data_IF_706601184990
#
_entry.id   IF_706601184990
#
_cell.length_a   1.000
_cell.length_b   1.000
_cell.length_c   1.000
_cell.angle_alpha   90.00
_cell.angle_beta   90.00
_cell.angle_gamma   90.00
#
_symmetry.space_group_name_H-M   'P 1'
#
loop_
_entity.id
_entity.type
_entity.pdbx_description
1 polymer ?
#
# COMPACT_ATOMS: atom_id res chain seq x y z
N UNK A 1 1.00 0.25 -14.27
CA UNK A 1 1.28 -0.51 -13.09
C UNK A 1 2.75 0.03 -12.63
N UNK A 2 2.94 1.07 -13.15
CA UNK A 2 4.14 1.76 -13.07
C UNK A 2 4.14 2.60 -11.87
N UNK A 3 3.23 3.30 -11.31
CA UNK A 3 2.65 4.18 -10.23
C UNK A 3 2.88 3.47 -9.13
N UNK A 4 1.30 1.56 -9.00
CA UNK A 4 1.67 1.10 -7.79
C UNK A 4 3.64 0.36 -7.92
N UNK A 5 4.63 0.04 -9.12
CA UNK A 5 6.03 -0.31 -8.22
C UNK A 5 6.73 0.86 -7.99
N UNK A 6 6.20 2.17 -7.97
CA UNK A 6 6.88 3.15 -7.64
C UNK A 6 6.76 3.66 -6.16
N UNK A 7 5.12 3.11 -6.00
CA UNK A 7 4.74 3.34 -4.14
C UNK A 7 5.29 2.28 -3.53
N UNK A 8 5.87 0.74 -4.13
CA UNK A 8 5.85 0.24 -3.69
C UNK A 8 7.39 0.33 -3.10
N UNK A 9 8.35 0.43 -4.22
CA UNK A 9 9.41 1.20 -3.71
C UNK A 9 9.54 2.36 -2.47
N UNK A 10 9.08 2.96 -2.53
CA UNK A 10 8.54 4.15 -1.98
C UNK A 10 8.58 3.82 -0.51
N UNK A 11 7.52 3.08 -0.41
CA UNK A 11 6.99 2.64 0.85
C UNK A 11 8.42 1.34 1.41
N UNK A 12 8.76 0.63 0.92
CA UNK A 12 9.42 0.22 1.60
C UNK A 12 11.03 1.05 1.85
N UNK A 13 11.11 2.24 0.64
CA UNK A 13 12.67 2.97 1.91
C UNK A 13 11.74 3.56 2.74
N UNK A 14 10.86 4.36 2.58
CA UNK A 14 9.88 4.47 4.02
C UNK A 14 10.09 4.23 5.49
N UNK A 15 8.98 2.80 5.18
CA UNK A 15 9.82 1.62 6.30
C UNK A 15 11.21 1.35 6.68
N UNK A 16 12.00 1.35 5.80
CA UNK A 16 13.14 0.62 6.54
C UNK A 16 14.05 2.31 6.89
N UNK A 17 14.21 3.32 6.58
CA UNK A 17 14.51 4.42 6.65
C UNK A 17 14.07 5.03 8.31
N UNK A 18 12.81 5.05 8.26
CA UNK A 18 11.84 5.07 9.70
C UNK A 18 12.34 4.35 10.70
N UNK A 19 12.61 3.08 10.60
CA UNK A 19 12.80 1.83 11.36
C UNK A 19 14.35 2.15 11.74
N UNK A 20 15.37 2.44 10.60
CA UNK A 20 17.01 2.84 11.12
C UNK A 20 16.71 4.19 11.63
N UNK A 21 16.37 4.97 11.39
CA UNK A 21 16.47 6.17 12.57
C UNK A 21 15.69 5.73 13.51
N UNK A 22 15.08 5.35 14.08
CA UNK A 22 14.24 4.88 15.34
C UNK A 22 14.80 3.92 16.16
N UNK A 23 15.48 3.07 15.72
CA UNK A 23 16.11 1.94 16.43
C UNK A 23 17.26 2.50 17.13
N UNK A 24 17.07 1.87 18.70
CA UNK A 24 18.34 2.12 19.83
C UNK A 24 19.48 0.99 19.38
N UNK A 25 19.22 0.22 18.31
CA UNK A 25 20.34 -1.06 18.05
C UNK A 25 20.98 -0.32 17.02
N UNK A 26 22.41 -1.15 16.84
CA UNK A 26 23.13 -0.76 15.88
C UNK A 26 22.49 -0.78 14.38
N UNK A 27 23.62 0.05 13.65
CA UNK A 27 22.90 0.61 12.58
C UNK A 27 22.42 -0.55 11.42
N UNK A 28 23.41 -1.61 11.28
CA UNK A 28 23.50 -2.87 10.42
C UNK A 28 22.23 -3.62 10.78
N UNK A 29 22.33 -4.74 12.07
CA UNK A 29 20.80 -5.07 12.73
C UNK A 29 19.52 -4.32 12.44
N UNK A 30 19.46 -2.85 12.83
CA UNK A 30 18.51 -2.05 12.45
C UNK A 30 17.65 -2.01 10.94
N UNK A 31 19.05 -1.78 9.88
CA UNK A 31 18.73 -1.42 8.59
C UNK A 31 17.65 -3.04 8.69
N UNK A 32 18.70 -4.05 8.82
CA UNK A 32 17.95 -5.57 8.45
C UNK A 32 16.65 -5.97 8.49
N UNK A 33 16.57 -5.59 9.71
CA UNK A 33 14.83 -5.52 10.08
C UNK A 33 13.94 -4.64 9.75
N UNK A 34 14.78 -3.24 9.29
CA UNK A 34 13.42 -2.50 8.54
C UNK A 34 13.16 -2.82 7.12
N UNK A 35 14.64 -3.44 7.03
CA UNK A 35 14.26 -4.34 4.99
C UNK A 35 13.18 -5.10 5.34
N UNK A 36 13.38 -6.30 6.40
CA UNK A 36 12.43 -7.51 6.71
C UNK A 36 10.99 -6.89 6.89
N UNK A 37 10.75 -5.61 7.57
CA UNK A 37 9.83 -5.22 7.65
C UNK A 37 8.88 -4.86 6.27
N UNK A 38 9.48 -3.77 5.83
CA UNK A 38 9.63 -2.91 4.68
C UNK A 38 9.09 -4.29 3.65
N UNK A 39 9.80 -5.31 3.21
CA UNK A 39 9.02 -7.03 2.51
C UNK A 39 8.00 -7.26 3.27
N UNK A 40 7.83 -7.46 4.41
CA UNK A 40 6.40 -7.82 5.09
C UNK A 40 5.47 -7.01 4.41
N UNK A 41 5.37 -5.95 4.72
CA UNK A 41 4.68 -4.96 4.53
C UNK A 41 4.53 -4.95 3.08
N UNK A 42 5.37 -5.53 1.98
CA UNK A 42 4.82 -5.37 0.98
C UNK A 42 3.81 -6.37 0.41
N UNK A 43 4.31 -7.32 0.79
CA UNK A 43 3.74 -8.81 0.43
C UNK A 43 2.29 -8.60 0.88
N UNK A 44 2.41 -8.17 2.30
CA UNK A 44 0.75 -8.05 2.81
C UNK A 44 -0.30 -6.62 1.80
N UNK A 45 0.38 -5.79 1.84
CA UNK A 45 0.10 -4.77 0.96
C UNK A 45 -0.50 -4.86 -0.50
N UNK A 46 0.46 -6.13 -1.25
CA UNK A 46 0.10 -6.67 -2.22
C UNK A 46 -1.07 -7.67 -2.20
N UNK A 47 -1.31 -8.32 -1.07
CA UNK A 47 -2.12 -9.34 -1.11
C UNK A 47 -3.22 -8.43 -0.81
N UNK A 48 -3.49 -7.02 -0.12
CA UNK A 48 -4.81 -6.82 0.27
C UNK A 48 -5.73 -5.97 -1.30
N UNK A 49 -6.96 -6.73 -1.05
CA UNK A 49 -7.63 -6.16 -2.51
C UNK A 49 -8.53 -5.01 -2.64
N UNK A 50 -8.98 -4.34 -3.54
CA UNK A 50 -9.47 -3.07 -3.89
C UNK A 50 -10.88 -3.52 -3.65
N UNK A 51 -11.27 -3.72 -2.49
CA UNK A 51 -12.72 -4.50 -2.43
C UNK A 51 -14.08 -3.45 -3.49
N UNK A 52 -13.76 -2.31 -3.70
CA UNK A 52 -14.68 -2.00 -4.81
C UNK A 52 -14.84 -1.89 -6.33
N UNK A 53 -13.63 -2.65 -6.92
CA UNK A 53 -13.48 -2.90 -8.07
C UNK A 53 -14.12 -4.29 -8.71
N UNK A 54 -13.78 -3.63 -10.13
CA UNK A 54 -15.01 -4.85 -11.37
C UNK A 54 -13.98 -5.67 -10.87
N UNK A 55 -14.39 -7.21 -10.48
CA UNK A 55 -13.04 -8.24 -10.89
C UNK A 55 -13.44 -9.25 -9.67
N UNK A 56 -14.28 -8.85 -8.37
CA UNK A 56 -14.94 -9.79 -7.55
C UNK A 56 -13.60 -9.71 -5.97
N UNK A 57 -13.72 -10.48 -4.95
CA UNK A 57 -13.45 -10.18 -3.45
C UNK A 57 -12.02 -9.95 -3.72
N UNK A 58 -11.27 -10.68 -4.63
CA UNK A 58 -9.64 -10.38 -4.78
C UNK A 58 -9.42 -9.50 -5.62
N UNK A 59 -9.85 -8.66 -6.38
CA UNK A 59 -9.82 -7.43 -7.49
C UNK A 59 -8.33 -6.89 -6.96
N UNK A 60 -7.75 -6.33 -7.62
CA UNK A 60 -6.34 -5.70 -7.20
C UNK A 60 -5.65 -6.25 -5.94
N UNK A 61 -5.63 -7.39 -6.18
CA UNK A 61 -4.19 -8.52 -5.13
C UNK A 61 -3.40 -9.46 -6.12
N UNK A 62 -2.68 -9.46 -5.71
CA UNK A 62 -1.42 -10.81 -6.28
C UNK A 62 -1.99 -11.73 -6.97
N UNK A 63 -3.34 -12.33 -6.45
CA UNK A 63 -4.14 -13.27 -7.15
C UNK A 63 -5.04 -13.13 -7.95
N UNK A 64 -4.77 -11.69 -8.77
CA UNK A 64 -6.01 -11.51 -9.94
C UNK A 64 -5.21 -11.23 -10.82
N UNK A 65 -5.74 -11.38 -11.62
CA UNK A 65 -5.07 -10.67 -13.18
C UNK A 65 -5.03 -9.35 -13.35
N UNK A 66 -4.00 -8.25 -13.63
CA UNK A 66 -3.79 -7.35 -13.44
C UNK A 66 -4.59 -6.46 -14.27
N UNK A 67 -5.35 -5.84 -14.17
CA UNK A 67 -6.25 -4.48 -14.54
C UNK A 67 -5.34 -3.03 -15.01
N UNK A 68 -5.37 -2.26 -16.13
CA UNK A 68 -4.66 -1.03 -15.51
C UNK A 68 -5.53 0.15 -14.75
N UNK A 69 -6.87 0.02 -14.73
CA UNK A 69 -7.33 0.74 -13.68
C UNK A 69 -7.19 0.72 -12.08
N UNK A 70 -6.73 -0.47 -12.29
CA UNK A 70 -6.09 -0.60 -10.96
C UNK A 70 -4.73 0.61 -10.60
N UNK A 71 -3.78 0.74 -11.07
CA UNK A 71 -2.79 1.05 -10.96
C UNK A 71 -2.92 2.47 -9.94
N UNK A 72 -3.55 3.31 -10.22
CA UNK A 72 -3.95 4.38 -9.37
C UNK A 72 -4.17 4.18 -7.83
N UNK A 73 -5.36 3.82 -7.57
CA UNK A 73 -6.04 3.31 -6.31
C UNK A 73 -5.00 2.25 -5.37
N UNK A 74 -4.66 1.09 -6.26
CA UNK A 74 -3.81 0.19 -5.65
C UNK A 74 -2.30 0.81 -5.08
N UNK A 75 -1.54 1.97 -6.20
CA UNK A 75 -0.34 2.40 -5.54
C UNK A 75 -1.16 3.92 -4.39
N UNK A 76 -2.36 4.27 -4.15
CA UNK A 76 -2.57 5.16 -3.07
C UNK A 76 -2.54 4.10 -1.27
N UNK A 77 -3.34 3.01 -2.15
CA UNK A 77 -3.68 1.81 -1.04
C UNK A 77 -2.33 1.35 -0.21
N UNK A 78 -1.57 1.58 -0.99
CA UNK A 78 0.26 1.01 -0.96
C UNK A 78 0.69 2.11 0.11
N UNK A 79 0.70 3.13 -0.36
CA UNK A 79 1.53 4.93 0.32
C UNK A 79 0.84 4.90 1.53
N UNK A 80 -0.58 5.13 1.62
CA UNK A 80 -1.17 4.71 2.71
C UNK A 80 -1.21 3.93 3.98
N UNK A 81 -0.68 3.06 3.67
CA UNK A 81 -0.65 1.72 4.55
C UNK A 81 0.95 1.96 4.85
N UNK A 82 1.48 2.05 4.28
CA UNK A 82 3.17 2.43 4.60
C UNK A 82 3.38 4.00 5.62
N UNK A 83 2.71 4.84 4.98
CA UNK A 83 2.13 6.22 6.05
C UNK A 83 1.61 5.73 7.14
N UNK A 84 1.27 4.91 7.35
CA UNK A 84 0.50 3.99 8.91
C UNK A 84 1.75 4.11 9.55
N UNK A 85 2.35 2.68 8.63
CA UNK A 85 3.40 2.09 9.51
C UNK A 85 4.23 2.85 9.86
N UNK A 86 4.52 4.08 9.06
CA UNK A 86 5.67 5.01 9.29
C UNK A 86 5.39 5.65 10.65
N UNK A 87 4.23 6.24 10.67
CA UNK A 87 3.92 7.10 11.46
C UNK A 87 4.21 6.10 13.12
N UNK A 88 3.62 5.03 12.95
CA UNK A 88 3.37 4.09 14.39
C UNK A 88 5.03 4.04 14.79
N UNK A 89 5.51 3.98 13.91
CA UNK A 89 7.20 3.49 14.13
C UNK A 89 8.07 4.91 14.48
N UNK A 90 7.59 5.54 13.89
CA UNK A 90 8.30 7.18 14.25
C UNK A 90 7.88 7.59 16.17
N UNK A 91 6.45 7.62 15.72
CA UNK A 91 6.07 8.05 17.28
C UNK A 91 5.90 6.70 18.52
N UNK A 92 7.19 5.74 18.23
CA UNK A 92 7.28 5.05 18.82
C UNK A 92 6.40 4.41 19.57
N UNK A 93 4.95 4.18 18.75
CA UNK A 93 3.90 3.62 20.00
C UNK A 93 4.25 2.32 19.65
N UNK A 94 4.52 1.42 18.82
CA UNK A 94 4.66 0.13 18.31
C UNK A 94 5.96 0.04 18.23
N UNK A 95 6.58 -1.49 17.91
CA UNK A 95 7.62 -2.21 17.83
C UNK A 95 7.65 -2.25 16.41
N UNK A 96 8.68 -2.30 15.44
CA UNK A 96 8.48 -1.71 13.95
C UNK A 96 8.01 -3.41 12.93
N UNK A 97 8.11 -4.25 13.86
CA UNK A 97 6.92 -5.60 13.06
C UNK A 97 5.19 -5.72 13.61
N UNK A 98 5.13 -4.67 14.88
CA UNK A 98 3.43 -4.56 14.61
C UNK A 98 2.79 -3.57 14.10
N UNK A 99 3.96 -2.30 13.72
CA UNK A 99 3.59 -0.90 13.32
C UNK A 99 3.11 -1.54 11.70
N UNK A 100 3.83 -2.63 11.14
CA UNK A 100 3.58 -3.11 9.94
C UNK A 100 2.39 -3.44 9.34
N UNK A 101 2.16 -4.45 10.24
CA UNK A 101 0.66 -5.76 10.62
C UNK A 101 -0.29 -4.28 10.18
N UNK A 102 -0.10 -3.25 11.50
CA UNK A 102 -1.39 -2.14 11.21
C UNK A 102 -1.84 -1.12 10.24
N UNK A 103 -0.21 -1.11 9.41
CA UNK A 103 0.18 -0.71 7.93
C UNK A 103 -0.11 -1.56 6.98
N UNK A 104 -0.29 -2.71 7.18
CA UNK A 104 -1.50 -3.61 6.20
C UNK A 104 -2.91 -3.51 6.46
N UNK A 105 -3.08 -3.29 7.41
CA UNK A 105 -4.33 -3.23 7.60
C UNK A 105 -4.98 -2.35 7.24
N UNK A 106 -4.00 -0.97 7.61
CA UNK A 106 -4.76 0.55 6.90
C UNK A 106 -5.12 0.12 5.36
N UNK A 107 -3.82 -0.15 4.55
CA UNK A 107 -4.01 -0.83 3.14
C UNK A 107 -5.42 -1.40 2.77
N UNK A 108 -5.70 -2.16 3.97
CA UNK A 108 -6.91 -2.90 3.43
C UNK A 108 -7.95 -2.13 3.65
N UNK A 109 -7.93 -1.36 4.97
CA UNK A 109 -9.06 -0.38 4.72
C UNK A 109 -9.50 0.73 3.52
N UNK A 110 -7.90 1.30 2.93
CA UNK A 110 -8.12 2.21 2.31
C UNK A 110 -8.58 1.47 0.74
N UNK A 111 -8.11 0.39 0.61
CA UNK A 111 -8.63 -0.66 -0.40
C UNK A 111 -10.17 -0.76 -0.58
N UNK A 112 -10.59 -0.73 0.60
CA UNK A 112 -12.34 -0.65 0.70
C UNK A 112 -13.23 0.36 0.84
N UNK A 113 -12.17 1.62 0.94
CA UNK A 113 -12.61 2.70 0.53
C UNK A 113 -12.48 3.82 -0.08
N UNK A 114 -11.43 3.53 -1.39
CA UNK A 114 -11.16 4.48 -2.58
C UNK A 114 -11.88 4.05 -3.66
N UNK A 115 -12.78 5.19 -4.08
CA UNK A 115 -13.58 5.28 -5.38
C UNK A 115 -12.73 4.73 -6.63
N UNK A 116 -13.10 3.75 -7.18
CA UNK A 116 -12.56 3.77 -8.83
C UNK A 116 -12.88 4.02 -9.53
N UNK A 117 -12.44 5.22 -9.99
CA UNK A 117 -12.64 5.90 -11.60
C UNK A 117 -13.67 5.54 -12.57
N UNK A 118 -14.95 4.62 -12.15
CA UNK A 118 -15.98 4.62 -13.47
C UNK A 118 -16.62 5.57 -13.56
N UNK A 119 -17.10 6.56 -12.41
CA UNK A 119 -17.58 7.68 -13.20
C UNK A 119 -16.92 9.05 -14.43
N UNK A 120 -15.94 8.35 -14.59
CA UNK A 120 -15.50 9.15 -15.88
C UNK A 120 -15.40 8.46 -16.93
N UNK A 121 -15.89 7.54 -17.35
CA UNK A 121 -16.29 6.83 -18.35
C UNK A 121 -17.41 6.75 -18.93
N UNK A 122 -18.64 6.59 -17.91
CA UNK A 122 -20.02 6.89 -17.82
C UNK A 122 -20.03 8.35 -18.75
N UNK A 123 -19.86 9.45 -17.90
CA UNK A 123 -19.79 10.53 -18.35
C UNK A 123 -19.29 11.09 -19.90
N UNK A 124 -18.42 10.55 -20.19
CA UNK A 124 -17.61 10.75 -21.58
C UNK A 124 -18.35 9.88 -22.40
N UNK A 125 -18.89 8.81 -22.49
CA UNK A 125 -19.90 7.85 -23.56
C UNK A 125 -20.81 9.06 -23.25
N UNK A 126 -21.58 9.00 -22.44
CA UNK A 126 -23.07 10.03 -22.17
C UNK A 126 -22.91 11.22 -23.05
N UNK A 127 -21.74 11.99 -23.14
CA UNK A 127 -21.30 13.31 -23.95
C UNK A 127 -21.14 12.78 -25.43
N UNK A 128 -20.68 11.81 -25.97
CA UNK A 128 -20.50 11.24 -27.37
C UNK A 128 -21.49 10.86 -27.99
N UNK A 129 -22.87 10.81 -27.18
CA UNK A 129 -23.98 10.11 -27.95
C UNK A 129 -25.19 10.59 -28.16
N UNK A 130 -24.57 11.94 -27.87
CA UNK A 130 -25.87 13.68 -27.87
C UNK A 130 -25.72 14.47 -29.10
#
# INVERSE_FOLDING_TARGET
MALTLMATVVSVILILVTHGLTSDADPGPALLTGAVAGLAYTVGAWCAPLMRARGGALAGSLFSRWQPAWDRPKALQILAGAVVAAVLIVLNIFEGATAVIFGIVAAIGVGAFLPLSADGADSEDALRSR
#
